data_IF_168847909085
#
_entry.id   IF_168847909085
#
_cell.length_a   1.000
_cell.length_b   1.000
_cell.length_c   1.000
_cell.angle_alpha   90.00
_cell.angle_beta   90.00
_cell.angle_gamma   90.00
#
_symmetry.space_group_name_H-M   'P 1'
#
loop_
_entity.id
_entity.type
_entity.pdbx_description
1 polymer ?
#
# COMPACT_ATOMS: atom_id res chain seq x y z
N UNK A 1 -35.11 30.41 -52.79
CA UNK A 1 -34.20 29.51 -53.17
C UNK A 1 -33.19 29.68 -52.07
N UNK A 2 -33.60 29.27 -50.93
CA UNK A 2 -32.55 29.58 -49.61
C UNK A 2 -31.45 28.44 -49.12
N UNK A 3 -30.47 28.75 -49.66
CA UNK A 3 -29.23 27.52 -49.42
C UNK A 3 -29.18 27.32 -47.64
N UNK A 4 -29.46 26.27 -47.95
CA UNK A 4 -28.85 25.40 -46.51
C UNK A 4 -28.07 25.38 -45.90
N UNK A 5 -27.25 26.63 -45.61
CA UNK A 5 -26.14 26.32 -44.53
C UNK A 5 -25.85 25.40 -44.08
N UNK A 6 -25.28 23.65 -44.32
CA UNK A 6 -24.87 22.59 -43.80
C UNK A 6 -23.92 23.54 -42.83
N UNK A 7 -24.41 23.98 -41.44
CA UNK A 7 -23.84 23.74 -40.13
C UNK A 7 -22.81 22.55 -40.02
N UNK A 8 -21.61 22.37 -40.57
CA UNK A 8 -20.85 21.11 -40.27
C UNK A 8 -20.45 20.86 -38.92
N UNK A 9 -20.99 19.93 -38.08
CA UNK A 9 -21.14 19.97 -36.52
C UNK A 9 -19.51 19.85 -36.57
N UNK A 10 -19.12 20.58 -35.34
CA UNK A 10 -17.63 20.55 -35.10
C UNK A 10 -16.76 19.17 -34.76
N UNK A 11 -16.21 18.83 -35.05
CA UNK A 11 -15.52 17.21 -35.08
C UNK A 11 -15.58 16.78 -34.03
N UNK A 12 -15.46 16.07 -33.07
CA UNK A 12 -15.65 15.46 -32.09
C UNK A 12 -14.45 15.78 -31.43
N UNK A 13 -14.14 16.16 -29.72
CA UNK A 13 -13.01 16.13 -29.48
C UNK A 13 -12.08 14.68 -29.80
N UNK A 14 -10.79 15.25 -29.76
CA UNK A 14 -10.04 13.64 -29.96
C UNK A 14 -9.73 13.24 -28.50
N UNK A 15 -9.80 11.83 -28.72
CA UNK A 15 -9.70 10.80 -26.99
C UNK A 15 -8.09 11.52 -26.71
N UNK A 16 -7.61 11.74 -25.62
CA UNK A 16 -6.43 11.59 -25.51
C UNK A 16 -5.84 10.23 -25.54
N UNK A 17 -4.23 10.36 -25.56
CA UNK A 17 -3.77 9.01 -25.70
C UNK A 17 -3.35 8.28 -24.44
N UNK A 18 -3.41 7.64 -24.07
CA UNK A 18 -3.10 6.55 -23.39
C UNK A 18 -1.99 6.74 -22.33
N UNK A 19 -1.95 7.41 -21.28
CA UNK A 19 -0.81 7.54 -20.43
C UNK A 19 0.30 6.96 -19.87
N UNK A 20 0.06 5.20 -20.08
CA UNK A 20 -0.15 4.01 -19.41
C UNK A 20 1.77 4.70 -19.42
N UNK A 21 2.65 4.59 -20.56
CA UNK A 21 4.07 4.64 -20.49
C UNK A 21 4.33 5.80 -19.31
N UNK A 22 3.98 6.69 -18.91
CA UNK A 22 4.20 7.43 -18.14
C UNK A 22 3.39 7.47 -16.69
N UNK A 23 2.95 6.76 -16.27
CA UNK A 23 2.29 6.59 -15.14
C UNK A 23 3.29 4.79 -15.12
N UNK A 24 3.78 4.12 -15.71
CA UNK A 24 4.66 3.05 -15.57
C UNK A 24 5.75 3.40 -15.13
N UNK A 25 6.70 4.74 -16.04
CA UNK A 25 7.91 5.15 -15.40
C UNK A 25 7.45 5.95 -13.92
N UNK A 26 6.88 6.32 -13.92
CA UNK A 26 6.23 6.95 -12.43
C UNK A 26 6.21 6.11 -11.51
N UNK A 27 5.50 4.65 -11.70
CA UNK A 27 6.00 3.71 -10.36
C UNK A 27 6.96 2.93 -10.23
N UNK A 28 8.03 2.77 -11.31
CA UNK A 28 9.45 2.19 -11.42
C UNK A 28 10.16 3.47 -10.38
N UNK A 29 10.20 4.79 -11.08
CA UNK A 29 10.77 5.56 -10.28
C UNK A 29 10.27 5.84 -8.93
N UNK A 30 9.14 5.45 -8.49
CA UNK A 30 8.80 5.37 -7.33
C UNK A 30 9.60 3.94 -6.08
N UNK A 31 9.49 3.28 -7.06
CA UNK A 31 10.26 1.73 -6.55
C UNK A 31 11.68 1.95 -6.17
N UNK A 32 12.75 2.41 -7.28
CA UNK A 32 13.65 3.04 -7.20
C UNK A 32 13.90 3.83 -5.65
N UNK A 33 13.34 4.62 -5.66
CA UNK A 33 13.40 5.68 -4.51
C UNK A 33 13.42 5.47 -3.32
N UNK A 34 12.36 4.09 -3.37
CA UNK A 34 12.18 3.44 -1.70
C UNK A 34 12.95 2.13 -1.52
N UNK A 35 13.58 1.76 -3.10
CA UNK A 35 14.60 0.44 -2.21
C UNK A 35 15.35 0.88 -1.56
N UNK A 36 16.37 1.68 -0.93
CA UNK A 36 17.43 1.89 0.42
C UNK A 36 16.15 0.90 1.49
N UNK A 37 14.93 1.36 1.58
CA UNK A 37 14.41 1.53 3.31
C UNK A 37 14.27 0.21 3.47
N UNK A 38 14.60 -0.66 2.16
CA UNK A 38 14.53 -2.66 2.63
C UNK A 38 15.58 -2.92 3.65
N UNK A 39 16.54 -2.49 3.10
CA UNK A 39 17.82 -2.44 4.81
C UNK A 39 16.99 -1.51 6.29
N UNK A 40 16.37 -1.03 6.51
CA UNK A 40 16.31 -0.60 7.67
C UNK A 40 16.18 -1.69 8.57
N UNK A 41 16.19 -1.28 9.99
CA UNK A 41 15.60 -2.18 11.07
C UNK A 41 14.25 -1.81 11.94
N UNK A 42 13.93 -2.36 12.88
CA UNK A 42 12.90 -1.41 13.71
C UNK A 42 13.61 -0.41 14.59
N UNK A 43 13.05 0.79 14.57
CA UNK A 43 13.73 1.65 15.43
C UNK A 43 13.10 1.99 16.27
N UNK A 44 13.43 2.50 17.55
CA UNK A 44 12.80 3.09 18.90
C UNK A 44 12.53 4.03 18.82
N UNK A 45 10.91 4.55 18.10
CA UNK A 45 10.01 5.43 18.34
C UNK A 45 8.33 5.09 18.69
N UNK A 46 7.85 3.62 17.49
CA UNK A 46 7.12 3.01 18.07
C UNK A 46 7.38 1.87 17.79
N UNK A 47 7.88 0.98 17.03
CA UNK A 47 7.94 -0.48 16.80
C UNK A 47 8.32 -0.73 17.96
N UNK A 48 9.02 -0.85 19.31
CA UNK A 48 9.04 -1.37 20.43
C UNK A 48 7.98 -1.81 20.76
N UNK A 49 6.55 -0.73 20.82
CA UNK A 49 5.00 -0.92 21.03
C UNK A 49 4.55 -1.88 20.69
N UNK A 50 4.62 -1.65 18.91
CA UNK A 50 3.80 -2.14 17.88
C UNK A 50 4.02 -3.52 17.64
N UNK A 51 5.69 -4.19 17.16
CA UNK A 51 6.20 -4.73 16.91
C UNK A 51 7.17 -5.55 17.81
N UNK A 52 8.24 -5.37 17.95
CA UNK A 52 9.44 -5.88 19.08
C UNK A 52 8.66 -6.41 20.51
N UNK A 53 7.72 -5.73 20.87
CA UNK A 53 7.22 -6.02 22.55
C UNK A 53 5.72 -6.39 22.12
N UNK A 54 4.99 -6.73 21.00
CA UNK A 54 3.59 -7.08 20.95
C UNK A 54 3.42 -8.45 20.06
N UNK A 55 3.50 -9.63 21.01
CA UNK A 55 3.55 -10.82 20.21
C UNK A 55 1.52 -10.95 19.90
N UNK A 56 1.08 -10.23 20.51
CA UNK A 56 -0.51 -10.24 20.22
C UNK A 56 -0.71 -10.15 18.48
N UNK A 57 -0.14 -9.47 17.71
CA UNK A 57 -0.07 -9.83 16.43
C UNK A 57 0.31 -11.18 15.50
N UNK A 58 0.92 -11.49 16.46
CA UNK A 58 2.44 -12.55 15.28
C UNK A 58 1.69 -13.66 15.33
N UNK A 59 0.90 -13.45 14.26
CA UNK A 59 0.00 -14.54 13.79
C UNK A 59 -1.64 -14.46 13.00
N UNK A 60 -2.12 -15.08 12.36
CA UNK A 60 -3.47 -14.97 11.99
C UNK A 60 -4.18 -16.36 12.55
N UNK A 61 -4.10 -16.66 13.82
CA UNK A 61 -4.91 -17.68 14.88
C UNK A 61 -5.97 -17.01 15.60
N UNK A 62 -6.82 -17.79 15.89
CA UNK A 62 -8.41 -16.62 16.89
C UNK A 62 -7.79 -16.17 17.44
N UNK A 63 -7.06 -16.46 18.96
CA UNK A 63 -6.59 -15.59 18.93
C UNK A 63 -6.18 -14.02 18.52
N UNK A 64 -5.14 -14.14 17.76
CA UNK A 64 -4.66 -12.85 16.97
C UNK A 64 -5.59 -11.85 16.51
N UNK A 65 -6.36 -13.00 15.71
CA UNK A 65 -7.49 -12.44 15.00
C UNK A 65 -8.64 -11.78 16.08
N UNK A 66 -8.69 -11.97 17.18
CA UNK A 66 -9.72 -11.63 18.40
C UNK A 66 -8.73 -10.39 18.66
N UNK A 67 -7.58 -10.39 19.25
CA UNK A 67 -7.26 -9.17 19.98
C UNK A 67 -6.98 -8.33 18.79
N UNK A 68 -6.88 -8.73 17.10
CA UNK A 68 -6.75 -7.23 16.30
C UNK A 68 -8.40 -6.50 16.41
N UNK A 69 -9.21 -7.04 16.34
CA UNK A 69 -10.64 -6.18 16.49
C UNK A 69 -10.72 -5.59 17.78
N UNK A 70 -10.44 -5.93 18.28
CA UNK A 70 -10.54 -5.38 19.97
C UNK A 70 -9.38 -4.75 20.99
N UNK A 71 -8.03 -4.73 20.05
CA UNK A 71 -6.88 -3.90 20.76
C UNK A 71 -7.15 -2.21 20.93
N UNK A 72 -6.09 -2.14 21.86
CA UNK A 72 -6.38 -0.72 22.72
C UNK A 72 -4.69 -0.88 22.92
N UNK A 73 -3.92 -1.00 22.22
CA UNK A 73 -2.26 -0.59 22.31
C UNK A 73 -1.74 -0.09 22.33
N UNK A 74 -2.34 0.62 20.50
CA UNK A 74 -2.51 1.46 19.56
C UNK A 74 -3.13 2.26 19.01
N UNK A 75 -3.39 2.71 17.92
CA UNK A 75 -4.71 2.51 17.29
C UNK A 75 -5.38 2.10 17.01
N UNK A 76 -6.61 1.89 16.71
CA UNK A 76 -7.53 0.80 16.13
C UNK A 76 -7.55 0.45 14.53
N UNK A 77 -6.65 -0.23 14.55
CA UNK A 77 -6.58 -0.89 13.06
C UNK A 77 -6.37 -2.32 12.86
N UNK A 78 -7.84 -2.62 12.87
CA UNK A 78 -7.94 -4.55 12.76
C UNK A 78 -7.10 -4.58 11.48
N UNK A 79 -7.76 -4.30 10.16
CA UNK A 79 -7.25 -4.74 8.99
C UNK A 79 -5.52 -4.53 8.36
N UNK A 80 -4.73 -3.98 9.34
CA UNK A 80 -3.51 -3.41 9.26
C UNK A 80 -2.93 -4.36 10.50
N UNK A 81 -3.17 -4.48 11.27
CA UNK A 81 -2.25 -5.91 12.02
C UNK A 81 -3.13 -7.14 11.50
N UNK A 82 -3.89 -7.21 10.60
CA UNK A 82 -4.54 -8.53 9.47
C UNK A 82 -2.73 -8.36 8.88
N UNK A 83 -2.81 -7.16 8.33
CA UNK A 83 -1.79 -7.52 6.98
C UNK A 83 -0.10 -7.63 7.76
N UNK A 84 -0.06 -7.23 8.74
CA UNK A 84 1.22 -7.11 9.78
C UNK A 84 1.64 -8.75 10.15
N UNK A 85 0.25 -9.30 11.02
CA UNK A 85 0.04 -11.21 11.10
C UNK A 85 0.20 -11.66 9.85
N UNK A 86 -0.27 -11.21 8.80
CA UNK A 86 0.33 -12.10 7.52
C UNK A 86 1.67 -11.80 7.35
N UNK A 87 2.42 -10.92 7.61
CA UNK A 87 4.23 -10.60 7.36
C UNK A 87 4.74 -11.33 8.12
N UNK A 88 4.37 -11.46 9.78
CA UNK A 88 5.02 -12.19 10.72
C UNK A 88 5.00 -13.62 10.06
N UNK A 89 4.12 -14.03 9.66
CA UNK A 89 3.32 -15.63 9.68
C UNK A 89 4.52 -16.35 7.65
N UNK A 90 5.03 -14.81 7.28
CA UNK A 90 5.95 -15.14 6.20
C UNK A 90 7.51 -14.82 6.52
N UNK A 91 7.51 -14.24 7.48
CA UNK A 91 8.81 -13.32 7.42
C UNK A 91 9.61 -13.44 8.73
N UNK A 92 8.44 -13.46 9.79
CA UNK A 92 8.87 -13.53 10.73
C UNK A 92 9.19 -12.57 11.81
N UNK A 93 9.79 -12.30 12.81
CA UNK A 93 10.17 -10.56 12.52
C UNK A 93 11.81 -10.13 12.08
N UNK A 94 11.34 -10.13 10.50
CA UNK A 94 12.52 -9.95 9.68
C UNK A 94 11.94 -8.32 9.18
N UNK A 95 12.09 -7.49 9.47
CA UNK A 95 12.26 -6.35 9.11
C UNK A 95 12.06 -5.70 7.70
N UNK A 96 12.93 -6.33 6.98
CA UNK A 96 12.57 -6.37 5.19
C UNK A 96 11.76 -7.44 4.45
N UNK A 97 10.60 -8.18 5.11
CA UNK A 97 9.14 -8.70 4.57
C UNK A 97 8.22 -7.41 4.96
N UNK A 98 8.44 -6.76 6.29
CA UNK A 98 7.51 -5.58 6.41
C UNK A 98 7.66 -4.53 5.74
N UNK A 99 8.67 -4.05 5.57
CA UNK A 99 9.50 -3.26 4.24
C UNK A 99 9.09 -3.59 3.04
N UNK A 100 8.98 -4.60 2.57
CA UNK A 100 8.98 -4.89 1.24
C UNK A 100 7.38 -5.27 1.30
N UNK A 101 6.74 -5.20 2.33
CA UNK A 101 4.77 -5.51 1.89
C UNK A 101 4.64 -4.38 1.57
N UNK A 102 5.31 -3.09 2.82
CA UNK A 102 4.86 -1.95 2.45
C UNK A 102 5.05 -1.05 0.72
N UNK A 103 6.27 -1.54 0.26
CA UNK A 103 6.26 -0.93 -1.14
C UNK A 103 5.81 -1.76 -1.98
N UNK A 104 5.09 -2.50 -2.06
CA UNK A 104 3.36 -3.13 -2.88
C UNK A 104 2.76 -3.11 -2.84
N UNK A 105 2.32 -2.50 -1.17
CA UNK A 105 0.79 -2.07 -1.49
C UNK A 105 0.45 -1.50 -0.45
#
# INVERSE_FOLDING_TARGET
MLKSDHLMDPAPPSRPAPRFPAAGIVALLTLAVFLPSLRGQFVNYDDDVNFLNNPNYRGLGPAQLSWMFTDTVSLWMPLTWMTLGLDFVLWGMNPLGYHLSNILF
#
